data_IF_882615339811
#
_entry.id   IF_882615339811
#
_cell.length_a   1.000
_cell.length_b   1.000
_cell.length_c   1.000
_cell.angle_alpha   90.00
_cell.angle_beta   90.00
_cell.angle_gamma   90.00
#
_symmetry.space_group_name_H-M   'P 1'
#
loop_
_entity.id
_entity.type
_entity.pdbx_description
1 polymer ?
#
# COMPACT_ATOMS: atom_id res chain seq x y z
N UNK A 1 22.69 -8.50 9.05
CA UNK A 1 21.55 -7.53 9.58
C UNK A 1 21.63 -5.77 8.78
N UNK A 2 21.10 -5.48 8.02
CA UNK A 2 20.57 -4.34 7.33
C UNK A 2 19.46 -4.09 7.96
N UNK A 3 19.52 -2.34 7.98
CA UNK A 3 18.59 -1.25 7.99
C UNK A 3 16.90 -1.97 8.44
N UNK A 4 16.36 -2.46 6.89
CA UNK A 4 15.38 -2.96 6.48
C UNK A 4 15.08 -4.49 7.76
N UNK A 5 15.77 -4.82 7.57
CA UNK A 5 15.86 -6.52 8.18
C UNK A 5 15.84 -6.20 10.15
N UNK A 6 16.15 -4.87 10.22
CA UNK A 6 16.37 -4.52 12.13
C UNK A 6 14.92 -3.87 12.04
N UNK A 7 14.62 -3.15 11.40
CA UNK A 7 13.45 -2.51 11.11
C UNK A 7 11.78 -3.52 10.93
N UNK A 8 12.16 -4.57 10.66
CA UNK A 8 10.91 -5.54 10.39
C UNK A 8 10.95 -6.46 11.63
N UNK A 9 12.18 -6.50 12.49
CA UNK A 9 12.44 -7.39 12.89
C UNK A 9 11.66 -6.64 14.22
N UNK A 10 12.06 -5.21 14.66
CA UNK A 10 11.46 -4.55 15.53
C UNK A 10 9.65 -4.15 15.17
N UNK A 11 9.46 -3.89 14.21
CA UNK A 11 8.03 -4.00 13.85
C UNK A 11 7.05 -5.58 14.50
N UNK A 12 8.04 -6.36 14.18
CA UNK A 12 7.23 -7.97 15.07
C UNK A 12 7.21 -7.67 16.06
N UNK A 13 7.99 -7.25 16.88
CA UNK A 13 8.50 -7.23 18.47
C UNK A 13 7.30 -6.37 19.21
N UNK A 14 6.76 -5.07 18.46
CA UNK A 14 6.21 -4.01 18.85
C UNK A 14 4.36 -4.63 18.38
N UNK A 15 4.49 -5.04 17.44
CA UNK A 15 2.90 -5.98 16.96
C UNK A 15 2.53 -7.20 17.82
N UNK A 16 3.65 -7.76 18.48
CA UNK A 16 3.00 -8.90 19.08
C UNK A 16 3.05 -9.94 18.43
N UNK A 17 3.73 -9.37 16.56
CA UNK A 17 3.72 -11.03 15.96
C UNK A 17 4.93 -11.81 15.80
N UNK A 18 5.75 -11.39 16.63
CA UNK A 18 6.95 -11.89 17.00
C UNK A 18 6.89 -13.20 18.05
N UNK A 19 7.37 -14.77 17.27
CA UNK A 19 7.74 -16.18 17.64
C UNK A 19 8.11 -15.86 19.43
N UNK A 20 7.34 -16.76 19.93
CA UNK A 20 7.46 -16.13 21.74
C UNK A 20 8.66 -16.67 22.26
N UNK A 21 9.19 -17.15 22.19
CA UNK A 21 10.93 -17.91 22.51
C UNK A 21 11.68 -16.54 21.63
N UNK A 22 11.68 -16.36 20.51
CA UNK A 22 12.39 -15.33 19.87
C UNK A 22 12.40 -13.68 20.62
N UNK A 23 10.82 -13.18 20.88
CA UNK A 23 10.74 -11.96 21.51
C UNK A 23 11.12 -12.14 23.05
N UNK A 24 11.44 -13.34 23.79
CA UNK A 24 11.28 -13.39 25.61
C UNK A 24 13.28 -13.24 25.56
N UNK A 25 13.74 -13.88 24.38
CA UNK A 25 15.53 -13.19 23.97
C UNK A 25 15.73 -12.44 23.66
N UNK A 26 15.45 -11.55 23.04
CA UNK A 26 15.33 -10.17 22.86
C UNK A 26 14.74 -8.97 23.75
N UNK A 27 13.78 -9.44 24.51
CA UNK A 27 13.54 -8.79 25.66
C UNK A 27 13.93 -8.90 26.85
N UNK A 28 14.72 -10.17 27.38
CA UNK A 28 15.99 -9.69 28.48
C UNK A 28 17.63 -9.27 27.62
N UNK A 29 17.85 -9.45 26.30
CA UNK A 29 18.95 -8.72 25.56
C UNK A 29 18.70 -7.46 25.76
N UNK A 30 17.56 -6.43 25.57
CA UNK A 30 17.39 -5.25 26.09
C UNK A 30 17.51 -4.29 26.81
N UNK A 31 16.59 -5.52 28.07
CA UNK A 31 16.81 -5.13 29.72
C UNK A 31 18.26 -5.19 30.14
N UNK A 32 19.65 -5.88 29.64
CA UNK A 32 20.54 -5.98 29.64
C UNK A 32 21.17 -4.92 29.07
N UNK A 33 21.01 -4.25 28.36
CA UNK A 33 21.76 -3.14 27.17
C UNK A 33 20.95 -1.99 27.18
N UNK A 34 21.55 -1.08 27.68
CA UNK A 34 21.60 0.44 27.84
C UNK A 34 20.94 0.93 26.15
N UNK A 35 21.93 0.61 25.49
CA UNK A 35 21.93 1.19 24.32
C UNK A 35 20.75 0.79 23.87
N UNK A 36 20.35 -0.44 23.49
CA UNK A 36 19.39 -0.93 23.40
C UNK A 36 17.86 -0.19 23.31
N UNK A 37 18.27 -0.57 25.14
CA UNK A 37 16.74 0.09 25.53
C UNK A 37 15.98 1.93 25.44
N UNK A 38 17.50 2.33 25.05
CA UNK A 38 17.51 4.18 24.37
C UNK A 38 17.15 3.92 23.08
N UNK A 39 17.50 2.96 22.42
CA UNK A 39 17.34 3.02 21.16
C UNK A 39 15.80 3.00 20.64
N UNK A 40 15.49 1.71 21.57
CA UNK A 40 14.04 1.00 21.49
C UNK A 40 13.08 2.00 21.87
N UNK A 41 13.57 2.81 23.03
CA UNK A 41 12.22 4.21 23.39
C UNK A 41 12.29 4.87 22.50
N UNK A 42 13.46 5.29 21.85
CA UNK A 42 13.15 6.30 20.84
C UNK A 42 12.62 6.13 19.39
N UNK A 43 12.88 4.83 19.33
CA UNK A 43 11.45 4.14 18.11
C UNK A 43 10.53 3.87 17.93
N UNK A 44 10.16 3.66 19.54
CA UNK A 44 8.79 3.51 19.77
C UNK A 44 7.91 4.79 19.37
N UNK A 45 8.73 5.74 20.39
CA UNK A 45 8.88 7.02 20.55
C UNK A 45 7.85 8.02 18.61
N UNK A 46 9.07 7.62 18.08
CA UNK A 46 9.03 7.73 16.24
C UNK A 46 8.35 7.15 15.78
N UNK A 47 7.80 5.39 15.72
CA UNK A 47 6.29 4.75 15.33
C UNK A 47 4.90 5.10 15.96
N UNK A 48 5.10 5.59 17.13
CA UNK A 48 3.60 6.66 17.75
C UNK A 48 3.18 7.66 17.40
N UNK A 49 4.74 8.62 16.95
CA UNK A 49 4.40 10.12 16.24
C UNK A 49 4.17 10.04 14.92
N UNK A 50 4.61 9.08 14.06
CA UNK A 50 4.28 8.68 12.41
C UNK A 50 2.94 8.33 12.40
N UNK A 51 2.61 7.23 12.95
CA UNK A 51 0.61 6.87 13.21
C UNK A 51 0.19 8.00 13.09
N UNK A 52 0.38 9.17 14.25
CA UNK A 52 -0.63 10.35 14.71
C UNK A 52 -0.53 11.42 13.44
N UNK A 53 0.54 11.13 12.41
CA UNK A 53 0.36 12.37 11.27
C UNK A 53 -0.21 11.90 10.61
N UNK A 54 -1.30 12.96 10.26
CA UNK A 54 -2.28 12.86 9.38
C UNK A 54 -1.48 13.63 8.25
N UNK A 55 -1.47 12.56 7.26
CA UNK A 55 -1.17 13.05 5.78
C UNK A 55 -2.51 14.48 5.59
N UNK A 56 -1.60 15.72 5.88
CA UNK A 56 -2.21 17.11 5.22
C UNK A 56 -2.66 16.74 3.48
N UNK A 57 -4.02 16.82 3.51
CA UNK A 57 -4.22 16.30 1.79
C UNK A 57 -3.43 17.21 0.86
N UNK A 58 -2.84 17.82 -0.25
CA UNK A 58 -2.05 18.09 -0.70
C UNK A 58 -3.18 19.39 -0.92
N UNK A 59 -3.17 20.67 -0.83
CA UNK A 59 -4.20 21.35 -1.17
C UNK A 59 -4.56 22.11 -2.48
N UNK A 60 -6.11 21.60 -2.55
CA UNK A 60 -6.40 21.98 -4.15
C UNK A 60 -5.51 22.50 -5.67
N UNK A 61 -5.31 24.06 -4.54
CA UNK A 61 -4.92 24.96 -5.62
C UNK A 61 -3.01 24.36 -5.65
N UNK A 62 -2.78 23.55 -5.34
CA UNK A 62 -0.98 23.36 -5.20
C UNK A 62 -1.31 22.04 -6.21
N UNK A 63 -2.01 21.19 -5.75
CA UNK A 63 -2.40 19.91 -6.89
C UNK A 63 -2.34 20.95 -8.46
N UNK A 64 -3.51 21.78 -8.41
CA UNK A 64 -3.98 22.07 -9.74
C UNK A 64 -2.60 23.07 -10.41
N UNK A 65 -2.26 23.53 -9.60
CA UNK A 65 -0.60 23.71 -10.06
C UNK A 65 0.42 23.16 -10.73
N UNK A 66 0.74 22.15 -9.70
CA UNK A 66 1.84 21.06 -10.16
C UNK A 66 1.21 20.40 -11.31
N UNK A 67 0.04 19.88 -11.06
CA UNK A 67 -0.80 19.27 -12.40
C UNK A 67 -0.53 19.70 -13.95
N UNK A 68 -0.84 21.63 -13.84
CA UNK A 68 -0.61 22.35 -15.30
C UNK A 68 0.93 22.24 -15.19
N UNK A 69 1.50 22.15 -14.28
CA UNK A 69 3.23 22.78 -14.91
C UNK A 69 3.68 20.89 -15.12
N UNK A 70 3.29 19.89 -14.56
CA UNK A 70 3.41 18.89 -15.41
C UNK A 70 3.00 18.44 -16.76
N UNK A 71 1.72 18.76 -16.97
CA UNK A 71 0.96 18.17 -18.42
C UNK A 71 1.58 19.31 -19.17
N UNK A 72 2.42 20.72 -18.94
CA UNK A 72 3.04 21.61 -19.82
C UNK A 72 4.85 20.92 -19.76
N UNK A 73 4.96 20.72 -18.57
CA UNK A 73 6.26 20.20 -19.36
C UNK A 73 6.54 18.77 -20.06
N UNK A 74 5.09 17.78 -20.10
CA UNK A 74 5.02 16.70 -20.46
C UNK A 74 4.57 17.19 -22.26
N UNK A 75 4.31 18.43 -22.60
CA UNK A 75 4.34 18.84 -23.76
C UNK A 75 5.79 18.95 -24.08
N UNK A 76 6.16 20.14 -23.42
CA UNK A 76 7.50 21.10 -23.83
C UNK A 76 8.65 19.90 -24.05
N UNK A 77 8.47 18.63 -23.22
CA UNK A 77 9.83 18.27 -22.95
C UNK A 77 9.45 16.49 -23.21
N UNK A 78 8.60 15.75 -24.20
CA UNK A 78 7.74 14.50 -24.13
C UNK A 78 8.93 13.25 -23.43
N UNK A 79 10.10 13.30 -24.22
CA UNK A 79 11.51 12.29 -24.33
C UNK A 79 11.32 12.38 -23.00
N UNK A 80 11.98 13.48 -22.16
CA UNK A 80 12.47 13.39 -20.63
C UNK A 80 11.49 12.95 -19.35
N UNK A 81 10.31 13.39 -19.91
CA UNK A 81 8.83 12.65 -18.94
C UNK A 81 8.26 11.36 -19.21
N UNK A 82 8.43 11.03 -20.27
CA UNK A 82 8.05 9.99 -20.70
C UNK A 82 8.32 8.52 -19.84
N UNK A 83 9.60 8.27 -19.52
CA UNK A 83 10.06 7.58 -18.59
C UNK A 83 8.79 7.45 -17.04
N UNK A 84 8.79 8.69 -16.62
CA UNK A 84 8.61 8.92 -15.51
C UNK A 84 6.57 8.67 -15.57
N UNK A 85 6.06 8.69 -16.73
CA UNK A 85 4.51 8.22 -17.20
C UNK A 85 4.35 6.90 -17.35
N UNK A 86 5.24 6.46 -18.30
CA UNK A 86 4.96 4.69 -17.97
C UNK A 86 5.48 4.23 -17.03
N UNK A 87 6.31 4.69 -15.97
CA UNK A 87 6.77 3.89 -14.54
C UNK A 87 6.02 4.00 -13.88
N UNK A 88 5.00 5.09 -13.66
CA UNK A 88 3.64 5.52 -12.77
C UNK A 88 2.39 4.53 -13.79
N UNK A 89 2.60 4.58 -14.75
CA UNK A 89 1.49 3.50 -15.56
C UNK A 89 1.56 1.84 -15.13
N UNK A 90 2.85 1.44 -15.04
CA UNK A 90 2.98 0.56 -14.98
C UNK A 90 3.21 -0.20 -13.50
N UNK A 91 3.23 0.93 -12.56
CA UNK A 91 3.21 0.51 -11.17
C UNK A 91 1.82 0.83 -10.62
N UNK A 92 0.84 1.51 -11.75
CA UNK A 92 -0.32 1.22 -11.61
C UNK A 92 -1.14 0.16 -11.71
N UNK A 93 -0.86 -0.28 -13.08
CA UNK A 93 -0.89 -1.68 -13.81
C UNK A 93 -0.74 -3.08 -12.52
N UNK A 94 0.62 -2.66 -12.26
CA UNK A 94 1.07 -3.73 -11.12
C UNK A 94 0.05 -3.97 -9.81
N UNK A 95 -0.73 -2.76 -9.09
CA UNK A 95 -0.80 -2.54 -8.24
C UNK A 95 -2.49 -3.37 -8.23
N UNK A 96 -3.17 -2.75 -9.41
CA UNK A 96 -4.25 -3.33 -10.52
C UNK A 96 -3.92 -4.86 -10.04
N UNK A 97 -3.64 -5.35 -11.07
CA UNK A 97 -3.09 -6.96 -10.88
C UNK A 97 -2.80 -7.61 -9.73
N UNK A 98 -2.28 -7.06 -8.75
CA UNK A 98 -1.52 -7.36 -7.25
C UNK A 98 -3.13 -7.31 -6.80
N UNK A 99 -4.01 -6.16 -6.66
CA UNK A 99 -4.97 -6.85 -5.57
C UNK A 99 -6.42 -7.74 -6.21
N UNK A 100 -6.48 -8.00 -7.80
CA UNK A 100 -7.31 -8.83 -8.69
C UNK A 100 -6.39 -10.03 -8.11
N UNK A 101 -5.28 -10.48 -7.93
CA UNK A 101 -4.20 -11.79 -7.53
C UNK A 101 -4.53 -12.19 -6.05
N UNK A 102 -4.61 -11.15 -5.21
CA UNK A 102 -5.04 -11.49 -4.03
C UNK A 102 -6.35 -11.48 -3.71
N UNK A 103 -7.31 -11.34 -4.38
CA UNK A 103 -8.65 -11.25 -3.89
C UNK A 103 -9.43 -12.50 -4.86
N UNK A 104 -8.75 -12.88 -5.90
CA UNK A 104 -8.79 -14.25 -6.57
C UNK A 104 -8.35 -15.90 -5.72
N UNK A 105 -7.25 -15.04 -4.89
CA UNK A 105 -6.46 -16.59 -3.71
C UNK A 105 -6.90 -16.12 -2.49
N UNK A 106 -8.37 -14.93 -2.02
CA UNK A 106 -8.32 -14.74 -1.11
C UNK A 106 -7.54 -14.75 0.04
N UNK A 107 -6.42 -13.20 -0.01
CA UNK A 107 -5.83 -13.15 0.86
C UNK A 107 -5.67 -11.66 1.03
N UNK A 108 -7.02 -10.66 0.65
CA UNK A 108 -7.08 -10.39 1.39
C UNK A 108 -7.36 -9.50 2.61
N UNK A 109 -6.90 -8.47 3.11
CA UNK A 109 -6.79 -8.41 4.74
C UNK A 109 -8.76 -8.13 4.67
N UNK A 110 -8.88 -8.16 6.06
CA UNK A 110 -10.56 -8.36 6.21
C UNK A 110 -11.33 -6.84 6.25
N UNK A 111 -10.28 -5.45 6.31
CA UNK A 111 -10.87 -4.76 5.77
C UNK A 111 -11.02 -4.11 4.21
N UNK A 112 -10.18 -5.15 3.27
CA UNK A 112 -9.96 -4.69 2.29
C UNK A 112 -11.32 -5.67 1.35
N UNK A 113 -11.16 -7.04 1.94
CA UNK A 113 -12.00 -7.72 1.45
C UNK A 113 -13.51 -6.97 1.70
N UNK A 114 -14.08 -5.92 2.46
CA UNK A 114 -15.19 -5.91 3.02
C UNK A 114 -15.23 -4.79 1.92
N UNK A 115 -14.35 -3.68 1.84
CA UNK A 115 -14.74 -2.52 0.62
C UNK A 115 -14.43 -3.06 -0.46
N UNK A 116 -13.84 -4.19 -1.05
CA UNK A 116 -13.96 -4.90 -2.75
C UNK A 116 -15.27 -5.53 -2.68
N UNK A 117 -15.43 -6.16 -2.01
CA UNK A 117 -16.75 -7.10 -2.01
C UNK A 117 -17.96 -6.40 -2.38
N UNK A 118 -17.98 -4.90 -1.51
CA UNK A 118 -19.07 -3.82 -1.49
C UNK A 118 -18.98 -3.01 -2.92
N UNK A 119 -17.60 -3.14 -2.93
CA UNK A 119 -17.57 -2.45 -4.42
C UNK A 119 -17.89 -3.60 -5.60
N UNK A 120 -17.74 -4.68 -5.70
CA UNK A 120 -18.14 -5.49 -6.99
C UNK A 120 -19.73 -5.90 -6.56
N UNK A 121 -20.30 -5.62 -5.51
CA UNK A 121 -21.92 -5.77 -5.07
C UNK A 121 -23.16 -4.27 -5.81
N UNK A 122 -22.03 -3.51 -5.88
CA UNK A 122 -22.62 -2.52 -6.19
C UNK A 122 -22.03 -1.38 -7.50
N UNK A 123 -21.05 -1.76 -7.85
CA UNK A 123 -20.48 -0.95 -9.00
C UNK A 123 -20.91 -1.79 -10.20
N UNK A 124 -21.85 -0.85 -11.07
CA UNK A 124 -21.94 -1.20 -12.67
C UNK A 124 -21.04 -1.61 -13.61
N UNK A 125 -19.56 -0.93 -13.13
CA UNK A 125 -18.15 -1.55 -14.03
C UNK A 125 -17.68 -2.26 -13.64
N UNK A 126 -17.60 -2.52 -12.74
CA UNK A 126 -16.51 -3.92 -12.42
C UNK A 126 -17.83 -4.91 -11.73
N UNK A 127 -18.55 -4.73 -11.65
CA UNK A 127 -19.35 -5.66 -10.46
C UNK A 127 -19.08 -7.48 -11.15
N UNK A 128 -19.60 -7.38 -12.37
CA UNK A 128 -19.66 -8.45 -13.35
C UNK A 128 -18.22 -9.17 -13.79
N UNK A 129 -17.69 -8.53 -13.92
CA UNK A 129 -15.90 -8.90 -13.96
C UNK A 129 -15.99 -9.43 -12.76
N UNK A 130 -15.61 -8.88 -12.01
CA UNK A 130 -15.16 -9.17 -10.01
C UNK A 130 -16.10 -10.39 -9.54
N UNK A 131 -17.10 -10.03 -9.85
CA UNK A 131 -18.18 -11.88 -9.71
C UNK A 131 -17.61 -12.55 -10.32
N UNK A 132 -17.46 -12.82 -11.46
CA UNK A 132 -16.48 -13.80 -12.43
C UNK A 132 -15.31 -14.22 -12.10
N UNK A 133 -14.38 -13.61 -11.22
CA UNK A 133 -13.23 -14.00 -10.66
C UNK A 133 -13.48 -14.72 -9.77
N UNK A 134 -15.17 -15.01 -8.58
CA UNK A 134 -15.16 -16.12 -8.05
C UNK A 134 -14.75 -17.38 -7.88
N UNK A 135 -13.64 -18.38 -6.94
CA UNK A 135 -13.63 -19.66 -7.41
C UNK A 135 -12.45 -19.97 -8.30
N UNK A 136 -11.18 -19.18 -7.76
CA UNK A 136 -10.00 -19.08 -8.56
C UNK A 136 -9.74 -19.82 -9.67
N UNK A 137 -10.58 -19.16 -10.09
CA UNK A 137 -10.63 -18.72 -12.27
C UNK A 137 -8.88 -18.16 -12.47
N UNK A 138 -7.80 -18.19 -13.16
CA UNK A 138 -6.89 -17.36 -13.77
C UNK A 138 -7.67 -16.04 -13.93
N UNK A 139 -7.06 -15.05 -14.07
CA UNK A 139 -7.55 -13.94 -14.37
C UNK A 139 -7.52 -13.73 -15.60
N UNK A 140 -8.40 -13.17 -16.29
CA UNK A 140 -8.62 -13.27 -17.98
C UNK A 140 -7.70 -12.19 -17.97
N UNK A 141 -7.70 -11.60 -19.13
CA UNK A 141 -7.19 -10.23 -19.74
C UNK A 141 -7.84 -8.50 -18.85
N UNK A 142 -7.11 -7.95 -18.22
CA UNK A 142 -8.30 -7.12 -17.56
C UNK A 142 -8.71 -5.55 -18.41
N UNK A 143 -9.93 -5.81 -18.72
CA UNK A 143 -10.35 -5.05 -19.55
C UNK A 143 -9.64 -3.38 -19.15
N UNK A 144 -9.23 -2.39 -20.46
CA UNK A 144 -8.45 -1.26 -19.39
C UNK A 144 -9.67 -0.64 -19.02
N UNK A 145 -11.12 -0.38 -19.36
CA UNK A 145 -12.15 0.62 -18.91
C UNK A 145 -12.21 0.03 -17.31
N UNK A 146 -12.09 -1.35 -16.90
CA UNK A 146 -11.56 -2.01 -15.14
C UNK A 146 -10.43 -1.61 -14.90
N UNK A 147 -9.55 -1.69 -15.30
CA UNK A 147 -8.14 -1.61 -15.32
C UNK A 147 -8.35 0.02 -14.65
N UNK A 148 -8.04 1.01 -14.82
CA UNK A 148 -8.74 2.35 -14.65
C UNK A 148 -9.46 2.62 -13.68
N UNK A 149 -10.82 1.94 -13.52
CA UNK A 149 -11.78 2.14 -12.55
C UNK A 149 -11.36 1.58 -11.15
N UNK A 150 -10.77 0.63 -11.06
CA UNK A 150 -9.64 -0.46 -10.39
C UNK A 150 -8.94 0.54 -9.47
N UNK A 151 -7.99 1.08 -10.29
CA UNK A 151 -6.77 1.97 -10.37
C UNK A 151 -7.34 3.40 -9.10
N UNK A 152 -8.51 3.91 -9.76
CA UNK A 152 -9.68 4.95 -9.19
C UNK A 152 -10.29 4.93 -7.74
N UNK A 153 -10.34 3.62 -7.85
CA UNK A 153 -10.77 3.14 -6.05
C UNK A 153 -9.26 2.67 -5.84
N UNK A 154 -8.54 2.00 -5.96
CA UNK A 154 -7.43 2.49 -5.02
C UNK A 154 -6.61 3.24 -4.09
N UNK A 155 -6.87 4.50 -5.75
CA UNK A 155 -6.20 5.36 -5.41
C UNK A 155 -7.21 6.63 -4.12
N UNK A 156 -8.12 6.43 -4.45
CA UNK A 156 -9.28 7.10 -3.14
C UNK A 156 -9.05 6.34 -1.99
N UNK A 157 -8.67 5.58 -1.65
CA UNK A 157 -8.10 4.98 -0.53
C UNK A 157 -7.61 5.92 0.52
N UNK A 158 -8.19 5.60 1.54
CA UNK A 158 -7.78 6.54 2.81
C UNK A 158 -6.61 5.89 3.01
N UNK A 159 -5.03 6.70 3.80
CA UNK A 159 -3.66 6.60 4.53
C UNK A 159 -3.91 5.17 5.21
N UNK A 160 -3.13 3.81 4.82
CA UNK A 160 -2.71 3.10 5.62
C UNK A 160 -4.07 1.68 5.24
N UNK A 161 -5.06 2.15 4.22
CA UNK A 161 -6.02 0.79 3.50
C UNK A 161 -5.36 0.70 2.31
N UNK A 162 -4.05 1.47 2.06
CA UNK A 162 -3.61 0.56 0.75
C UNK A 162 -2.92 -0.95 0.47
N UNK A 163 -3.42 -1.71 -0.46
CA UNK A 163 -3.02 -3.21 -0.13
C UNK A 163 -1.55 -3.30 0.36
N UNK A 164 -1.56 -4.18 1.25
CA UNK A 164 -0.05 -4.53 1.96
C UNK A 164 -0.13 -5.98 1.38
N UNK A 165 0.59 -5.76 0.24
CA UNK A 165 1.23 -7.21 -0.54
C UNK A 165 2.28 -7.77 0.06
N UNK A 166 1.61 -7.98 0.93
CA UNK A 166 2.25 -9.57 1.43
C UNK A 166 3.13 -11.00 0.43
#
# INVERSE_FOLDING_TARGET
MNCKELVYLLGDFFEGSMEEHLRQELAVHIERCEPCMNFLKTYDKTRILCRQIQPEEIPEEVRNRLKAFVLQKAREHHRDIEKYLERAARERREQVADILRAYVANRLSMTMNLLFRTHRDRCDRCGAFLKGLNGGKAIPEIPPDIEDHIAEFLEALPPGESPVIG
#
